data_IF_322070627627
#
_entry.id   IF_322070627627
#
_cell.length_a   1.000
_cell.length_b   1.000
_cell.length_c   1.000
_cell.angle_alpha   90.00
_cell.angle_beta   90.00
_cell.angle_gamma   90.00
#
_symmetry.space_group_name_H-M   'P 1'
#
loop_
_entity.id
_entity.type
_entity.pdbx_description
1 polymer ?
#
# COMPACT_ATOMS: atom_id res chain seq x y z
N UNK A 1 -20.92 0.48 -10.80
CA UNK A 1 -21.56 0.91 -12.20
C UNK A 1 -22.91 0.07 -12.67
N UNK A 2 -22.07 -1.28 -12.55
CA UNK A 2 -23.11 -2.58 -12.59
C UNK A 2 -24.51 -2.39 -11.33
N UNK A 3 -24.22 -2.49 -10.05
CA UNK A 3 -25.08 -2.15 -9.17
C UNK A 3 -26.16 -1.10 -9.74
N UNK A 4 -25.47 0.16 -10.32
CA UNK A 4 -26.43 1.20 -10.49
C UNK A 4 -27.40 1.30 -12.08
N UNK A 5 -26.48 0.55 -13.30
CA UNK A 5 -27.68 -0.41 -13.98
C UNK A 5 -28.87 -1.11 -13.69
N UNK A 6 -28.30 -2.16 -13.06
CA UNK A 6 -29.38 -2.80 -12.25
C UNK A 6 -30.49 -2.43 -11.43
N UNK A 7 -30.52 -1.20 -10.51
CA UNK A 7 -31.17 -0.43 -9.72
C UNK A 7 -31.86 0.63 -10.84
N UNK A 8 -31.58 1.04 -11.69
CA UNK A 8 -32.30 2.27 -12.61
C UNK A 8 -32.70 1.61 -14.12
N UNK A 9 -32.67 0.13 -14.65
CA UNK A 9 -32.84 -0.01 -16.32
C UNK A 9 -32.08 0.48 -17.12
N UNK A 10 -31.21 1.47 -16.94
CA UNK A 10 -30.45 2.20 -17.79
C UNK A 10 -29.19 1.50 -17.88
N UNK A 11 -28.91 2.12 -19.31
CA UNK A 11 -27.83 0.95 -20.37
C UNK A 11 -26.61 1.51 -19.38
N UNK A 12 -25.51 0.94 -19.25
CA UNK A 12 -24.67 1.28 -19.05
C UNK A 12 -23.66 2.92 -19.01
N UNK A 13 -23.96 2.67 -20.84
CA UNK A 13 -23.52 3.90 -21.46
C UNK A 13 -24.24 5.41 -21.30
N UNK A 14 -25.50 5.09 -20.73
CA UNK A 14 -26.30 5.80 -20.29
C UNK A 14 -26.38 6.53 -18.85
N UNK A 15 -25.85 5.29 -17.94
CA UNK A 15 -25.32 5.45 -16.43
C UNK A 15 -24.06 6.43 -16.39
N UNK A 16 -23.41 5.82 -17.58
CA UNK A 16 -21.53 6.55 -17.34
C UNK A 16 -21.59 7.55 -17.87
N UNK A 17 -22.55 8.48 -18.55
CA UNK A 17 -22.77 9.72 -19.15
C UNK A 17 -23.67 10.56 -18.08
N UNK A 18 -24.44 10.02 -17.42
CA UNK A 18 -25.29 11.09 -16.51
C UNK A 18 -24.02 11.35 -15.01
N UNK A 19 -23.36 10.10 -14.63
CA UNK A 19 -22.89 10.38 -13.63
C UNK A 19 -21.27 11.09 -14.14
N UNK A 20 -21.19 11.15 -15.53
CA UNK A 20 -19.68 11.82 -16.03
C UNK A 20 -18.37 10.77 -16.11
N UNK A 21 -18.68 9.53 -15.46
CA UNK A 21 -17.85 8.91 -15.42
C UNK A 21 -17.76 8.13 -17.10
N UNK A 22 -16.95 8.13 -17.71
CA UNK A 22 -15.87 7.36 -18.72
C UNK A 22 -16.29 5.78 -18.94
N UNK A 23 -16.62 4.90 -20.06
CA UNK A 23 -16.64 3.56 -19.85
C UNK A 23 -15.93 3.06 -19.88
N UNK A 24 -13.96 3.18 -19.96
CA UNK A 24 -13.58 2.86 -19.81
C UNK A 24 -12.61 2.79 -18.45
N UNK A 25 -12.84 3.66 -17.42
CA UNK A 25 -13.13 3.61 -16.37
C UNK A 25 -13.92 2.56 -15.40
N UNK A 26 -15.48 2.83 -16.14
CA UNK A 26 -16.42 2.03 -15.43
C UNK A 26 -16.34 0.48 -15.41
N UNK A 27 -15.55 0.37 -16.56
CA UNK A 27 -14.92 -1.46 -16.59
C UNK A 27 -13.58 -2.08 -16.27
N UNK A 28 -13.14 -0.48 -16.07
CA UNK A 28 -11.59 -1.27 -15.08
C UNK A 28 -11.68 -1.75 -14.02
N UNK A 29 -11.48 -3.31 -13.75
CA UNK A 29 -11.08 -4.17 -12.63
C UNK A 29 -10.08 -3.79 -12.19
N UNK A 30 -9.98 -3.27 -11.39
CA UNK A 30 -8.23 -3.51 -10.21
C UNK A 30 -7.88 -5.19 -10.32
N UNK A 31 -7.35 -5.52 -11.38
CA UNK A 31 -6.66 -7.11 -11.13
C UNK A 31 -5.34 -6.51 -10.15
N UNK A 32 -5.87 -7.46 -9.04
CA UNK A 32 -4.45 -7.87 -8.12
C UNK A 32 -4.00 -9.25 -8.25
N UNK A 33 -2.80 -9.02 -8.79
CA UNK A 33 -2.54 -10.37 -8.86
C UNK A 33 -2.14 -11.14 -8.23
N UNK A 34 -1.88 -12.69 -8.19
CA UNK A 34 -1.93 -13.58 -7.65
C UNK A 34 -0.43 -13.82 -6.57
N UNK A 35 0.27 -12.96 -7.02
CA UNK A 35 1.32 -12.78 -7.17
C UNK A 35 2.08 -11.61 -6.12
N UNK A 36 0.60 -10.70 -5.31
CA UNK A 36 0.59 -9.85 -3.93
C UNK A 36 0.19 -11.24 -3.42
N UNK A 37 -0.07 -12.41 -3.37
CA UNK A 37 -0.06 -12.65 -2.01
C UNK A 37 0.57 -13.80 -1.61
N UNK A 38 1.48 -14.23 -2.40
CA UNK A 38 2.81 -14.31 -2.21
C UNK A 38 4.14 -13.29 -1.51
N UNK A 39 3.90 -11.85 -2.36
CA UNK A 39 4.65 -10.85 -1.43
C UNK A 39 4.01 -10.23 -0.12
N UNK A 40 2.90 -10.32 -0.27
CA UNK A 40 1.88 -10.58 1.14
C UNK A 40 2.71 -11.61 2.71
N UNK A 41 2.73 -12.77 2.09
CA UNK A 41 3.13 -13.34 2.39
C UNK A 41 4.53 -13.16 3.59
N UNK A 42 5.46 -13.02 2.26
CA UNK A 42 7.28 -12.35 2.76
C UNK A 42 7.06 -11.36 3.17
N UNK A 43 6.49 -10.16 3.17
CA UNK A 43 6.60 -8.92 3.88
C UNK A 43 5.82 -9.11 5.24
N UNK A 44 4.92 -10.01 5.67
CA UNK A 44 4.61 -10.02 7.02
C UNK A 44 5.42 -11.17 7.60
N UNK A 45 6.27 -12.05 7.15
CA UNK A 45 6.86 -12.65 8.01
C UNK A 45 8.12 -11.88 8.28
N UNK A 46 8.79 -11.11 7.26
CA UNK A 46 9.45 -10.15 7.81
C UNK A 46 9.66 -9.50 8.63
N UNK A 47 8.37 -8.69 8.80
CA UNK A 47 8.01 -7.80 9.40
C UNK A 47 7.81 -8.40 11.13
N UNK A 48 7.53 -9.82 11.22
CA UNK A 48 7.19 -10.59 12.06
C UNK A 48 8.81 -10.64 12.64
N UNK A 49 9.76 -11.24 12.36
CA UNK A 49 10.53 -11.48 12.15
C UNK A 49 11.65 -10.32 13.08
N UNK A 50 11.34 -9.19 11.73
CA UNK A 50 11.75 -7.99 12.91
C UNK A 50 10.47 -6.28 12.81
N UNK A 51 10.02 -7.32 14.50
CA UNK A 51 9.22 -6.10 14.91
C UNK A 51 9.13 -4.56 14.66
N UNK A 52 10.64 -4.06 14.40
CA UNK A 52 10.72 -2.76 14.55
C UNK A 52 10.68 -2.31 12.93
N UNK A 53 10.58 -2.51 11.68
CA UNK A 53 10.78 -2.48 10.38
C UNK A 53 9.57 -1.96 10.51
N UNK A 54 9.44 -0.88 9.52
CA UNK A 54 8.19 -0.11 8.74
C UNK A 54 8.63 -0.72 7.04
N UNK A 55 7.51 -0.54 6.21
CA UNK A 55 7.68 -0.64 4.74
C UNK A 55 9.10 -0.52 4.50
N UNK A 56 9.52 0.82 4.46
CA UNK A 56 11.03 1.42 3.75
C UNK A 56 12.19 0.51 4.04
N UNK A 57 12.10 -0.17 5.22
CA UNK A 57 13.45 -1.18 5.89
C UNK A 57 12.72 -2.89 5.65
N UNK A 58 11.45 -2.91 5.06
CA UNK A 58 11.06 -4.47 4.26
C UNK A 58 11.56 -4.67 3.14
N UNK A 59 11.73 -3.02 2.24
CA UNK A 59 12.22 -2.75 0.75
C UNK A 59 13.92 -3.94 0.62
N UNK A 60 14.47 -4.17 2.46
CA UNK A 60 15.49 -5.16 2.05
C UNK A 60 15.02 -6.37 1.29
N UNK A 61 13.90 -6.83 1.07
CA UNK A 61 13.18 -7.44 -0.04
C UNK A 61 14.15 -7.41 -1.22
N UNK A 62 14.52 -6.97 -1.74
CA UNK A 62 15.67 -6.66 -2.86
C UNK A 62 16.57 -7.81 -3.06
N UNK A 63 16.89 -7.94 -1.83
CA UNK A 63 18.48 -8.43 -1.97
C UNK A 63 18.08 -9.54 -1.92
N UNK A 64 16.93 -10.65 -1.66
CA UNK A 64 16.83 -11.72 -2.06
C UNK A 64 15.99 -12.08 -3.35
N UNK A 65 15.99 -10.98 -4.08
CA UNK A 65 15.82 -10.75 -5.90
C UNK A 65 14.65 -10.50 -5.81
N UNK A 66 13.52 -9.59 -5.14
CA UNK A 66 12.45 -9.94 -5.32
C UNK A 66 12.72 -8.15 -5.44
N UNK A 67 12.41 -7.81 -6.82
CA UNK A 67 12.27 -6.64 -7.53
C UNK A 67 10.80 -5.86 -7.36
N UNK A 68 10.81 -5.31 -6.38
CA UNK A 68 8.97 -4.72 -5.89
C UNK A 68 9.53 -3.24 -5.88
N UNK A 69 8.34 -2.39 -6.37
CA UNK A 69 8.16 -1.09 -6.19
C UNK A 69 8.11 -1.02 -4.82
N UNK A 70 8.38 0.12 -4.04
CA UNK A 70 8.26 0.60 -2.67
C UNK A 70 6.98 0.85 -2.30
N UNK A 71 5.76 1.41 -3.14
CA UNK A 71 4.57 1.82 -3.64
C UNK A 71 3.88 0.60 -3.16
N UNK A 72 4.19 -0.45 -3.94
CA UNK A 72 3.62 -1.83 -3.80
C UNK A 72 3.49 -2.56 -2.74
N UNK A 73 4.87 -2.63 -1.82
CA UNK A 73 5.31 -2.67 -0.55
C UNK A 73 4.63 -2.11 0.41
N UNK A 74 4.45 -0.87 0.16
CA UNK A 74 3.69 0.01 1.39
C UNK A 74 2.51 -0.11 1.34
N UNK A 75 1.40 -0.64 -0.02
CA UNK A 75 0.19 -0.75 -0.20
C UNK A 75 -0.01 -2.42 0.89
N UNK A 76 0.85 -3.44 0.44
CA UNK A 76 0.32 -4.81 1.04
C UNK A 76 0.81 -4.59 2.64
N UNK A 77 1.78 -3.89 3.22
CA UNK A 77 2.36 -3.55 4.68
C UNK A 77 1.17 -2.79 5.13
N UNK A 78 0.88 -1.78 4.45
CA UNK A 78 -0.59 -1.43 5.20
C UNK A 78 -2.21 -2.11 5.47
N UNK A 79 -2.11 -3.09 4.07
CA UNK A 79 -3.31 -3.77 4.16
C UNK A 79 -3.46 -4.99 5.00
N UNK A 80 -2.25 -5.47 5.24
CA UNK A 80 -1.52 -6.45 6.45
C UNK A 80 -2.07 -5.69 7.98
N UNK A 81 -2.40 -4.36 8.39
CA UNK A 81 -2.50 -4.21 9.73
C UNK A 81 -0.79 -3.88 10.20
N UNK A 82 0.40 -4.26 9.25
CA UNK A 82 1.81 -4.24 10.01
C UNK A 82 2.36 -2.83 10.13
N UNK A 83 1.48 -1.60 10.06
CA UNK A 83 1.87 -0.61 10.87
C UNK A 83 2.52 -0.56 12.15
N UNK A 84 3.72 0.29 12.59
CA UNK A 84 4.56 0.04 13.19
C UNK A 84 4.60 1.54 13.69
N UNK A 85 3.89 1.80 14.88
CA UNK A 85 3.33 3.33 15.80
C UNK A 85 4.87 3.99 15.86
N UNK A 86 4.69 4.96 15.87
CA UNK A 86 6.21 5.59 15.33
C UNK A 86 6.33 6.45 17.05
N UNK A 87 7.78 5.88 17.15
CA UNK A 87 8.32 6.79 18.54
C UNK A 87 8.66 7.72 18.68
N UNK A 88 7.71 8.25 19.85
CA UNK A 88 7.87 9.75 19.89
C UNK A 88 9.35 10.24 20.32
N UNK A 89 10.42 10.51 19.40
CA UNK A 89 11.41 11.23 19.92
C UNK A 89 11.24 11.46 21.66
N UNK A 90 11.93 11.39 22.57
CA UNK A 90 12.26 11.90 23.63
C UNK A 90 12.74 13.45 23.45
N UNK A 91 12.47 14.60 24.24
CA UNK A 91 12.55 16.07 23.69
C UNK A 91 13.88 15.62 24.91
N UNK A 92 15.28 15.86 24.49
CA UNK A 92 16.48 16.13 25.39
C UNK A 92 16.04 17.48 25.34
N UNK A 93 16.96 18.44 26.59
CA UNK A 93 17.29 19.63 26.37
C UNK A 93 18.27 19.90 25.08
N UNK A 94 18.24 20.96 24.24
CA UNK A 94 19.02 20.78 23.24
C UNK A 94 20.35 21.30 23.56
N UNK A 95 21.66 20.36 23.64
CA UNK A 95 22.82 20.71 24.53
C UNK A 95 23.72 21.66 22.60
N UNK A 96 24.40 22.81 23.66
CA UNK A 96 25.23 22.81 22.46
C UNK A 96 26.34 21.95 21.40
N UNK A 97 26.02 21.58 20.40
CA UNK A 97 27.26 20.88 19.57
C UNK A 97 28.74 21.03 19.71
N UNK A 98 29.33 20.35 20.47
CA UNK A 98 30.78 20.09 20.31
C UNK A 98 31.66 19.59 19.54
N UNK A 99 32.34 20.42 19.10
CA UNK A 99 33.79 19.97 18.27
C UNK A 99 33.70 18.02 18.43
N UNK A 100 33.99 17.50 17.45
CA UNK A 100 34.85 16.36 17.87
C UNK A 100 36.55 16.72 18.07
N UNK A 101 37.10 16.50 18.96
CA UNK A 101 38.46 16.91 19.20
C UNK A 101 39.39 16.21 18.41
#
# INVERSE_FOLDING_TARGET
>A
MVLMCDATGLSQRRACRLTGLSLSTSHYDAQRPAADAHLSGRITELALERRRFGYRRICILRREGLLVNHKRVYRLYHLNGLDVKRRRRRKGLATERLPLL
#
